data_IF_631292914171
#
_entry.id   IF_631292914171
#
_cell.length_a   1.000
_cell.length_b   1.000
_cell.length_c   1.000
_cell.angle_alpha   90.00
_cell.angle_beta   90.00
_cell.angle_gamma   90.00
#
_symmetry.space_group_name_H-M   'P 1'
#
loop_
_entity.id
_entity.type
_entity.pdbx_description
1 polymer ?
#
# COMPACT_ATOMS: atom_id res chain seq x y z
N UNK A 1 -16.81 -3.01 35.18
CA UNK A 1 -15.95 -1.95 34.88
C UNK A 1 -15.47 -1.74 33.83
N UNK A 2 -15.63 -2.21 32.33
CA UNK A 2 -14.94 -2.12 31.25
C UNK A 2 -16.07 -1.29 30.19
N UNK A 3 -16.94 -0.67 30.42
CA UNK A 3 -17.58 -0.25 29.72
C UNK A 3 -17.06 1.58 29.54
N UNK A 4 -16.65 2.34 30.06
CA UNK A 4 -16.20 3.45 29.96
C UNK A 4 -14.99 3.86 28.82
N UNK A 5 -13.77 3.04 27.99
CA UNK A 5 -13.32 3.00 27.57
C UNK A 5 -13.72 3.09 25.96
N UNK A 6 -14.82 2.59 25.96
CA UNK A 6 -15.15 2.85 24.94
C UNK A 6 -15.34 4.03 24.10
N UNK A 7 -16.24 4.59 25.62
CA UNK A 7 -16.70 6.04 25.16
C UNK A 7 -15.67 7.28 25.34
N UNK A 8 -14.70 6.74 25.82
CA UNK A 8 -13.33 7.33 25.39
C UNK A 8 -12.76 7.54 24.21
N UNK A 9 -12.85 6.41 23.78
CA UNK A 9 -12.20 6.54 22.28
C UNK A 9 -13.09 6.83 21.14
N UNK A 10 -14.30 6.78 21.53
CA UNK A 10 -15.45 7.75 20.94
C UNK A 10 -15.53 9.03 20.74
N UNK A 11 -15.26 9.76 21.88
CA UNK A 11 -14.04 11.29 21.92
C UNK A 11 -12.81 11.71 21.29
N UNK A 12 -12.05 10.99 21.10
CA UNK A 12 -10.98 10.77 20.60
C UNK A 12 -11.51 10.89 19.23
N UNK A 13 -11.59 10.22 19.03
CA UNK A 13 -12.46 10.12 17.30
C UNK A 13 -13.57 10.75 16.99
N UNK A 14 -13.89 11.80 17.74
CA UNK A 14 -15.10 12.30 17.87
C UNK A 14 -14.09 14.43 17.93
N UNK A 15 -13.44 13.49 19.06
CA UNK A 15 -12.24 15.23 19.17
C UNK A 15 -11.53 14.83 17.89
N UNK A 16 -11.36 14.13 17.41
CA UNK A 16 -10.16 13.97 15.92
C UNK A 16 -11.65 14.50 14.47
N UNK A 17 -12.95 13.96 14.60
CA UNK A 17 -13.75 14.41 14.15
C UNK A 17 -14.47 16.22 14.13
N UNK A 18 -14.38 16.55 15.40
CA UNK A 18 -14.60 18.18 15.39
C UNK A 18 -13.24 18.89 15.38
N UNK A 19 -12.08 18.18 15.23
CA UNK A 19 -10.45 19.22 14.58
C UNK A 19 -10.80 19.05 12.92
N UNK A 20 -11.32 17.48 12.35
CA UNK A 20 -11.63 17.80 10.93
C UNK A 20 -12.39 18.54 10.49
N UNK A 21 -13.51 19.02 11.25
CA UNK A 21 -14.36 19.98 10.36
C UNK A 21 -13.98 21.62 10.64
N UNK A 22 -12.30 21.71 11.21
CA UNK A 22 -12.09 22.91 11.36
C UNK A 22 -11.15 22.81 10.20
N UNK A 23 -10.59 21.83 9.42
CA UNK A 23 -9.61 21.35 8.35
C UNK A 23 -10.67 20.61 7.15
N UNK A 24 -11.40 20.83 7.17
CA UNK A 24 -11.98 21.19 5.91
C UNK A 24 -11.58 21.54 4.53
N UNK A 25 -10.62 21.13 3.93
CA UNK A 25 -9.88 21.02 2.60
C UNK A 25 -9.04 20.74 2.10
N UNK A 26 -8.14 20.08 2.60
CA UNK A 26 -6.69 19.55 2.44
C UNK A 26 -7.01 17.85 2.51
N UNK A 27 -6.77 17.28 1.81
CA UNK A 27 -6.81 15.75 1.66
C UNK A 27 -5.04 15.83 2.07
N UNK A 28 -5.00 15.81 3.34
CA UNK A 28 -3.74 14.71 3.83
C UNK A 28 -3.04 14.00 3.63
N UNK A 29 -3.31 12.83 3.18
CA UNK A 29 -3.21 11.96 2.79
C UNK A 29 -3.96 11.14 1.45
N UNK A 30 -2.50 11.49 0.48
CA UNK A 30 -2.80 11.00 -0.90
C UNK A 30 -1.41 10.02 -1.43
N UNK A 31 -1.90 8.51 -1.77
CA UNK A 31 -1.45 8.27 -2.40
C UNK A 31 -1.45 7.85 -3.82
N UNK A 32 -0.95 7.30 -5.05
CA UNK A 32 -1.26 7.41 -6.35
C UNK A 32 -0.32 6.13 -6.59
N UNK A 33 -1.28 4.76 -8.14
CA UNK A 33 -0.37 3.78 -8.25
C UNK A 33 -0.41 3.51 -9.57
N UNK A 34 0.13 3.80 -10.56
CA UNK A 34 -0.21 3.47 -11.76
C UNK A 34 0.87 2.03 -12.68
N UNK A 35 0.41 1.78 -13.34
CA UNK A 35 0.69 0.74 -14.90
C UNK A 35 1.18 1.06 -15.93
N UNK A 36 2.06 1.05 -16.23
CA UNK A 36 2.72 1.11 -17.76
C UNK A 36 3.08 -0.53 -18.46
N UNK A 37 2.38 -0.89 -19.40
CA UNK A 37 2.20 -1.95 -19.90
C UNK A 37 2.41 -2.27 -21.44
N UNK A 38 3.46 -2.94 -22.16
CA UNK A 38 3.86 -3.19 -23.21
C UNK A 38 4.75 -4.20 -23.37
N UNK A 39 5.13 -4.26 -24.95
CA UNK A 39 5.48 -5.79 -24.75
C UNK A 39 6.56 -5.83 -24.65
N UNK A 40 7.25 -4.82 -24.07
CA UNK A 40 9.08 -4.42 -23.54
C UNK A 40 8.90 -4.36 -22.11
N UNK A 41 7.99 -3.79 -21.52
CA UNK A 41 7.99 -3.27 -20.13
C UNK A 41 6.05 -3.39 -19.21
N UNK A 42 7.07 -3.93 -17.90
CA UNK A 42 5.71 -3.96 -17.06
C UNK A 42 5.89 -2.87 -15.78
N UNK A 43 5.98 -1.86 -15.96
CA UNK A 43 6.20 -0.72 -14.58
C UNK A 43 5.09 -0.67 -14.09
N UNK A 44 5.07 -0.37 -12.49
CA UNK A 44 4.22 0.05 -11.40
C UNK A 44 5.16 0.94 -10.75
N UNK A 45 4.44 2.03 -10.88
CA UNK A 45 4.86 3.28 -10.58
C UNK A 45 4.17 3.60 -9.06
N UNK A 46 4.85 4.19 -7.61
CA UNK A 46 3.82 3.88 -6.33
C UNK A 46 4.71 5.55 -5.74
N UNK A 47 3.43 6.91 -5.21
CA UNK A 47 3.86 7.37 -4.62
C UNK A 47 3.03 7.30 -3.01
N UNK A 48 3.97 7.51 -1.56
CA UNK A 48 3.56 7.56 -0.77
C UNK A 48 3.42 9.07 -0.58
N UNK A 49 2.29 9.56 -0.06
CA UNK A 49 2.56 10.90 -0.24
C UNK A 49 1.21 11.64 0.84
N UNK A 50 2.32 11.91 2.67
CA UNK A 50 1.87 12.05 3.69
C UNK A 50 2.33 13.41 4.19
N UNK A 51 2.23 14.32 4.75
CA UNK A 51 2.53 15.45 5.24
C UNK A 51 3.50 15.64 5.92
N UNK A 52 3.42 14.51 6.88
CA UNK A 52 4.33 14.47 7.98
C UNK A 52 5.49 13.33 7.80
N UNK A 53 7.06 13.59 8.32
CA UNK A 53 8.40 12.74 8.10
C UNK A 53 7.64 11.78 8.68
N UNK A 54 8.01 10.57 7.96
CA UNK A 54 7.37 9.26 7.62
C UNK A 54 8.74 8.19 8.18
N UNK A 55 9.05 7.53 9.11
CA UNK A 55 10.05 6.13 8.87
C UNK A 55 9.47 4.70 7.97
N UNK A 56 10.28 4.71 7.70
CA UNK A 56 9.86 3.31 7.06
C UNK A 56 10.95 2.22 6.37
N UNK A 57 10.17 0.61 6.07
CA UNK A 57 11.13 -0.03 5.64
C UNK A 57 10.88 -0.56 4.79
N UNK A 58 11.91 -1.38 3.60
CA UNK A 58 12.16 -2.30 2.44
C UNK A 58 12.13 -3.53 3.44
N UNK A 59 10.98 -4.69 3.21
CA UNK A 59 11.64 -6.00 3.71
C UNK A 59 12.02 -7.08 2.86
N UNK A 60 12.79 -7.80 2.75
CA UNK A 60 12.43 -9.13 1.85
C UNK A 60 11.99 -10.12 2.81
N UNK A 61 10.38 -10.26 3.03
CA UNK A 61 9.71 -11.21 3.17
C UNK A 61 10.09 -12.81 2.51
N UNK A 62 9.77 -13.75 3.59
CA UNK A 62 10.01 -14.94 3.10
C UNK A 62 8.89 -16.30 3.03
N UNK A 63 9.31 -17.12 1.92
CA UNK A 63 8.32 -18.00 2.03
C UNK A 63 8.27 -19.47 2.43
N UNK A 64 7.48 -20.63 2.42
CA UNK A 64 7.66 -21.44 3.89
C UNK A 64 6.95 -20.82 5.16
N UNK A 65 6.61 -20.07 5.26
CA UNK A 65 6.35 -19.37 6.47
C UNK A 65 5.03 -19.60 7.01
N UNK A 66 4.68 -20.32 7.72
CA UNK A 66 3.49 -21.10 8.66
C UNK A 66 2.75 -18.97 9.33
N UNK A 67 1.40 -18.68 8.90
CA UNK A 67 0.87 -17.99 9.20
C UNK A 67 -0.51 -17.49 9.32
N UNK A 68 -1.17 -17.27 10.52
CA UNK A 68 -2.81 -17.09 10.91
C UNK A 68 -3.14 -15.16 10.74
N UNK A 69 -4.18 -15.22 10.35
CA UNK A 69 -4.88 -14.02 10.39
C UNK A 69 -5.44 -13.80 11.83
N UNK A 70 -5.48 -12.74 11.98
CA UNK A 70 -6.04 -12.01 13.32
C UNK A 70 -7.18 -10.78 13.00
N UNK A 71 -7.64 -10.37 13.36
CA UNK A 71 -8.81 -9.19 13.26
C UNK A 71 -8.11 -8.32 13.57
N UNK A 72 -8.46 -6.61 13.10
CA UNK A 72 -8.10 -5.81 13.37
C UNK A 72 -8.35 -5.47 14.97
N UNK A 73 -9.40 -5.53 15.65
CA UNK A 73 -9.36 -5.48 17.31
C UNK A 73 -8.55 -6.83 18.05
N UNK A 74 -8.03 -7.25 17.53
CA UNK A 74 -7.31 -8.46 17.93
C UNK A 74 -5.72 -8.16 17.96
N UNK A 75 -5.91 -7.10 16.67
CA UNK A 75 -4.25 -6.73 15.98
C UNK A 75 -3.69 -5.50 17.14
N UNK A 76 -4.77 -4.62 17.44
CA UNK A 76 -4.41 -3.41 17.57
C UNK A 76 -4.98 -3.18 19.32
N UNK A 77 -6.03 -4.09 19.70
CA UNK A 77 -6.33 -3.64 21.42
C UNK A 77 -6.24 -5.25 21.95
N UNK A 78 -5.82 -6.52 20.98
CA UNK A 78 -5.45 -7.84 21.87
C UNK A 78 -6.65 -8.07 22.56
N UNK A 79 -7.95 -7.65 21.90
CA UNK A 79 -9.30 -8.55 21.76
C UNK A 79 -9.59 -9.88 21.14
N UNK A 80 -10.09 -10.87 22.27
CA UNK A 80 -9.85 -12.10 21.43
C UNK A 80 -11.37 -11.80 20.67
N UNK A 81 -11.62 -12.57 19.43
CA UNK A 81 -13.05 -12.65 18.54
C UNK A 81 -12.97 -14.49 18.63
N UNK A 82 -13.66 -14.55 18.28
CA UNK A 82 -14.30 -15.96 17.75
C UNK A 82 -14.51 -16.21 16.54
N UNK A 83 -13.97 -15.20 15.75
CA UNK A 83 -14.05 -15.39 13.67
C UNK A 83 -13.42 -16.14 13.64
N UNK A 84 -13.77 -16.97 12.54
CA UNK A 84 -13.03 -17.81 11.88
C UNK A 84 -11.55 -17.38 11.36
N UNK A 85 -10.64 -18.04 11.52
CA UNK A 85 -8.88 -17.14 10.87
C UNK A 85 -8.41 -18.58 9.60
N UNK A 86 -8.16 -17.20 8.65
CA UNK A 86 -7.32 -18.00 8.12
C UNK A 86 -5.75 -18.34 8.61
N UNK A 87 -5.51 -19.64 7.73
CA UNK A 87 -4.28 -20.37 7.98
C UNK A 87 -3.31 -20.52 6.95
N UNK A 88 -1.94 -20.04 6.74
CA UNK A 88 -1.66 -20.42 5.14
C UNK A 88 -0.38 -20.55 5.35
N UNK A 89 0.44 -21.05 4.49
CA UNK A 89 1.85 -21.15 3.97
C UNK A 89 2.17 -20.22 3.24
N UNK A 90 3.21 -19.19 3.22
CA UNK A 90 3.55 -18.29 2.22
C UNK A 90 4.55 -18.94 0.93
N UNK A 91 3.66 -19.20 0.18
CA UNK A 91 3.84 -19.49 -1.43
C UNK A 91 5.30 -19.19 -1.70
N UNK A 92 5.10 -17.65 -1.55
CA UNK A 92 5.98 -16.91 -2.11
C UNK A 92 6.59 -15.99 -1.56
N UNK A 93 7.92 -15.37 -1.50
CA UNK A 93 8.71 -14.37 -0.91
C UNK A 93 8.03 -13.26 -1.55
N UNK A 94 8.70 -12.02 -0.75
CA UNK A 94 8.30 -10.88 -1.39
C UNK A 94 9.14 -9.37 -0.95
N UNK A 95 9.73 -8.49 -1.99
CA UNK A 95 10.18 -7.24 -1.56
C UNK A 95 8.83 -6.43 -1.86
N UNK A 96 8.64 -5.79 -0.35
CA UNK A 96 8.07 -4.66 0.39
C UNK A 96 8.46 -3.77 0.76
N UNK A 97 7.71 -2.61 0.92
CA UNK A 97 7.67 -1.32 1.63
C UNK A 97 6.93 -0.91 2.53
N UNK A 98 6.72 -0.59 3.81
CA UNK A 98 6.12 -0.76 5.10
C UNK A 98 6.45 0.71 5.77
N UNK A 99 5.52 1.42 6.04
CA UNK A 99 5.51 2.86 6.61
C UNK A 99 5.27 2.12 8.30
N UNK A 100 4.90 1.34 8.63
CA UNK A 100 4.56 0.94 9.86
C UNK A 100 5.68 -0.33 10.61
N UNK A 101 5.45 -0.72 9.91
CA UNK A 101 6.35 -2.27 10.67
C UNK A 101 6.38 -4.07 9.42
N UNK A 102 7.16 -4.39 10.21
CA UNK A 102 7.22 -6.21 9.01
C UNK A 102 5.75 -6.32 9.66
N UNK A 103 5.14 -7.21 8.47
CA UNK A 103 4.30 -7.65 7.97
C UNK A 103 3.19 -6.56 7.68
N UNK A 104 3.13 -5.73 7.90
CA UNK A 104 2.03 -3.98 7.48
C UNK A 104 2.26 -3.07 6.43
N UNK A 105 2.37 -3.83 5.12
CA UNK A 105 3.12 -3.34 4.05
C UNK A 105 1.75 -2.72 4.03
N UNK A 106 2.68 -1.56 3.00
CA UNK A 106 1.78 -0.39 2.08
C UNK A 106 1.52 -1.53 0.64
N UNK A 107 2.32 -1.56 0.16
CA UNK A 107 2.47 -2.41 -0.77
C UNK A 107 3.76 -3.42 -1.16
N UNK A 108 3.66 -3.71 -2.29
CA UNK A 108 5.04 -5.08 -2.85
C UNK A 108 5.24 -5.64 -3.78
N UNK A 109 6.01 -6.32 -4.16
CA UNK A 109 6.41 -7.45 -5.52
C UNK A 109 6.39 -8.50 -4.75
N UNK A 110 5.98 -9.63 -5.02
CA UNK A 110 6.39 -11.73 -5.15
C UNK A 110 7.43 -11.81 -5.84
N UNK A 111 8.01 -12.51 -5.61
CA UNK A 111 8.34 -13.56 -6.36
C UNK A 111 7.74 -14.27 -7.92
N UNK A 112 6.63 -14.09 -7.42
CA UNK A 112 5.70 -14.73 -9.11
C UNK A 112 5.26 -13.48 -9.82
N UNK A 113 5.99 -12.52 -9.69
CA UNK A 113 5.31 -11.12 -10.32
C UNK A 113 4.04 -10.66 -10.08
N UNK A 114 3.20 -10.51 -8.63
CA UNK A 114 1.80 -10.25 -8.12
C UNK A 114 2.41 -8.86 -7.50
N UNK A 115 1.94 -7.58 -7.94
CA UNK A 115 1.83 -6.13 -6.96
C UNK A 115 0.66 -6.37 -6.23
N UNK A 116 1.03 -5.68 -5.12
CA UNK A 116 -0.27 -4.89 -4.60
C UNK A 116 -0.01 -3.72 -4.10
N UNK A 117 -0.63 -2.72 -3.86
CA UNK A 117 -0.34 -1.58 -3.12
C UNK A 117 -1.64 -0.89 -2.61
N UNK A 118 -1.85 -0.61 -1.66
CA UNK A 118 -3.15 0.38 -0.39
C UNK A 118 -3.34 2.01 -1.16
N UNK A 119 -3.92 2.77 -1.21
CA UNK A 119 -3.79 4.20 -1.57
C UNK A 119 -5.48 4.06 -0.63
N UNK A 120 -5.02 5.63 -0.05
CA UNK A 120 -6.31 5.90 1.04
C UNK A 120 -7.40 6.37 -0.07
N UNK A 121 -8.93 5.86 0.29
CA UNK A 121 -9.57 6.35 -0.22
C UNK A 121 -10.59 7.23 0.41
N UNK A 122 -11.06 8.47 0.29
CA UNK A 122 -11.42 9.50 0.87
C UNK A 122 -12.67 9.87 0.97
N UNK A 123 -13.93 8.84 0.26
CA UNK A 123 -15.23 9.07 0.35
C UNK A 123 -15.65 7.58 0.72
N UNK A 124 -16.80 7.22 1.43
CA UNK A 124 -17.67 5.98 1.33
C UNK A 124 -16.92 4.74 1.53
N UNK A 125 -16.14 5.06 2.39
CA UNK A 125 -15.33 3.67 2.88
C UNK A 125 -16.26 2.64 3.67
N UNK A 126 -16.07 1.76 3.69
CA UNK A 126 -16.48 0.81 4.35
C UNK A 126 -16.28 -0.70 4.12
N UNK A 127 -15.72 -1.37 5.16
CA UNK A 127 -15.72 -2.55 4.35
C UNK A 127 -16.49 -3.71 4.77
N UNK A 128 -16.75 -4.51 3.91
CA UNK A 128 -17.97 -6.01 3.70
C UNK A 128 -17.75 -6.79 4.41
N UNK A 129 -18.34 -6.40 5.67
CA UNK A 129 -18.26 -7.64 6.88
C UNK A 129 -18.81 -8.90 6.13
N UNK A 130 -18.34 -10.38 5.85
CA UNK A 130 -19.17 -11.10 5.35
C UNK A 130 -18.92 -12.42 6.60
N UNK A 131 -20.26 -12.51 7.17
CA UNK A 131 -20.67 -13.31 8.39
C UNK A 131 -20.26 -14.56 7.58
N UNK A 132 -19.58 -15.24 9.05
CA UNK A 132 -19.14 -16.50 8.90
C UNK A 132 -17.98 -16.79 7.56
N UNK A 133 -17.18 -16.07 7.28
CA UNK A 133 -16.31 -16.32 6.81
C UNK A 133 -14.91 -15.51 7.13
N UNK A 134 -13.90 -16.25 7.40
CA UNK A 134 -12.85 -16.23 7.69
C UNK A 134 -12.37 -14.39 7.39
N UNK A 135 -12.17 -13.58 8.82
CA UNK A 135 -11.49 -12.77 8.69
C UNK A 135 -10.10 -12.27 8.65
N UNK A 136 -9.57 -11.22 8.02
CA UNK A 136 -8.19 -10.48 7.88
C UNK A 136 -7.98 -9.44 8.25
N UNK A 137 -7.37 -8.42 9.26
CA UNK A 137 -7.13 -6.88 9.22
C UNK A 137 -6.41 -6.76 8.18
N UNK A 138 -7.16 -5.34 7.92
CA UNK A 138 -6.36 -5.03 6.25
C UNK A 138 -5.00 -4.66 6.20
N UNK A 139 -4.72 -4.68 7.44
CA UNK A 139 -3.20 -4.67 7.69
C UNK A 139 -2.21 -5.47 7.00
N UNK A 140 -2.71 -6.70 7.44
CA UNK A 140 -2.42 -7.78 7.22
C UNK A 140 -2.69 -8.44 5.79
N UNK A 141 -3.63 -7.90 5.08
CA UNK A 141 -4.17 -8.73 3.88
C UNK A 141 -3.34 -8.63 2.93
N UNK A 142 -2.66 -6.93 2.81
CA UNK A 142 -1.82 -6.84 1.44
C UNK A 142 -0.25 -8.23 1.58
N UNK A 143 0.09 -8.10 2.92
CA UNK A 143 1.12 -9.42 3.11
C UNK A 143 0.91 -10.58 2.71
N UNK A 144 -0.29 -11.29 3.25
CA UNK A 144 -1.68 -12.31 2.78
C UNK A 144 -1.18 -13.04 0.97
N UNK A 145 -1.98 -11.44 0.48
CA UNK A 145 -2.25 -11.67 -0.92
C UNK A 145 -0.62 -11.88 -1.41
N UNK A 146 0.26 -11.27 -0.92
CA UNK A 146 1.41 -11.32 -1.69
C UNK A 146 2.31 -12.99 -1.31
N UNK A 147 2.20 -13.05 -0.32
CA UNK A 147 2.14 -14.36 0.14
C UNK A 147 1.70 -15.88 -0.31
N UNK A 148 0.21 -15.54 -0.82
CA UNK A 148 -0.96 -16.61 -1.18
C UNK A 148 -0.73 -16.89 -3.00
N UNK A 149 -0.91 -15.41 -3.38
CA UNK A 149 -0.88 -15.76 -5.00
C UNK A 149 -0.01 -15.05 -5.80
N UNK A 150 -0.34 -15.47 -7.13
CA UNK A 150 0.82 -15.37 -8.27
C UNK A 150 -0.02 -14.01 -9.40
N UNK A 151 -1.30 -14.05 -9.39
CA UNK A 151 -2.38 -13.65 -10.46
C UNK A 151 -3.32 -12.84 -9.93
N UNK A 152 -3.71 -11.83 -10.80
CA UNK A 152 -4.69 -10.80 -10.41
C UNK A 152 -6.65 -12.21 -9.95
N UNK A 153 -6.43 -12.70 -11.28
CA UNK A 153 -7.11 -13.76 -11.36
C UNK A 153 -7.61 -14.56 -9.75
N UNK A 154 -6.80 -14.99 -9.24
CA UNK A 154 -6.80 -15.75 -7.77
C UNK A 154 -6.96 -14.45 -6.83
N UNK A 155 -6.49 -13.19 -6.53
CA UNK A 155 -6.90 -12.18 -6.04
C UNK A 155 -8.28 -11.99 -6.13
N UNK A 156 -8.94 -11.83 -6.74
CA UNK A 156 -10.08 -11.68 -7.28
C UNK A 156 -11.15 -12.68 -6.40
N UNK A 157 -10.96 -14.00 -7.05
CA UNK A 157 -11.42 -14.70 -6.13
C UNK A 157 -11.65 -14.96 -4.73
N UNK A 158 -10.18 -14.34 -4.46
CA UNK A 158 -10.32 -14.56 -3.14
C UNK A 158 -11.05 -13.99 -1.77
N UNK A 159 -10.98 -12.61 -2.57
CA UNK A 159 -11.98 -11.46 -1.93
C UNK A 159 -13.45 -11.54 -2.04
N UNK A 160 -13.78 -12.32 -2.62
CA UNK A 160 -15.07 -13.17 -2.39
C UNK A 160 -15.35 -14.13 -1.32
N UNK A 161 -14.22 -14.56 -1.10
CA UNK A 161 -14.24 -15.94 0.33
C UNK A 161 -13.58 -15.43 1.44
N UNK A 162 -13.28 -14.37 1.95
CA UNK A 162 -12.84 -13.60 3.02
C UNK A 162 -13.44 -12.44 3.39
N UNK A 163 -13.54 -11.95 4.67
CA UNK A 163 -13.57 -10.81 5.28
C UNK A 163 -12.54 -10.16 5.93
N UNK A 164 -12.41 -8.68 5.02
CA UNK A 164 -11.36 -7.37 5.54
C UNK A 164 -11.75 -7.03 6.48
N UNK A 165 -11.15 -6.92 7.09
CA UNK A 165 -11.42 -6.06 8.19
C UNK A 165 -10.34 -4.66 8.67
N UNK A 166 -10.29 -3.57 8.62
CA UNK A 166 -9.64 -2.35 8.62
C UNK A 166 -10.45 -1.63 10.01
N UNK A 167 -11.31 -1.68 10.32
CA UNK A 167 -11.75 -0.90 11.56
C UNK A 167 -12.56 0.26 11.31
N UNK A 168 -12.28 1.55 11.55
CA UNK A 168 -12.99 2.36 11.18
C UNK A 168 -11.39 3.91 10.90
N UNK A 169 -10.23 3.15 11.08
CA UNK A 169 -9.47 3.50 10.90
C UNK A 169 -8.51 3.88 9.61
N UNK A 170 -8.00 2.39 8.93
CA UNK A 170 -7.71 2.21 7.59
C UNK A 170 -9.25 1.96 6.66
N UNK A 171 -8.83 3.38 5.99
CA UNK A 171 -9.85 3.62 4.41
C UNK A 171 -8.95 3.20 3.39
N UNK A 172 -8.96 1.90 3.17
CA UNK A 172 -7.72 1.79 1.81
C UNK A 172 -8.72 1.22 0.47
N UNK A 173 -8.05 1.25 -0.83
CA UNK A 173 -8.47 0.83 -2.28
C UNK A 173 -7.03 0.40 -2.09
N UNK A 174 -7.48 -0.90 -3.60
CA UNK A 174 -5.64 -1.50 -3.42
C UNK A 174 -5.94 -1.54 -5.15
N UNK A 175 -4.69 -1.37 -5.77
CA UNK A 175 -4.27 -1.83 -7.28
C UNK A 175 -3.59 -2.95 -6.82
N UNK A 176 -4.06 -4.19 -8.28
CA UNK A 176 -3.19 -5.37 -7.94
C UNK A 176 -3.21 -5.43 -9.62
N UNK A 177 -1.81 -6.28 -9.61
CA UNK A 177 -0.87 -6.32 -11.04
C UNK A 177 -0.18 -7.81 -11.04
N UNK A 178 -0.26 -8.34 -12.39
CA UNK A 178 0.54 -9.62 -12.40
C UNK A 178 1.30 -9.17 -13.63
N UNK A 179 2.51 -10.26 -13.68
CA UNK A 179 3.53 -10.43 -14.97
C UNK A 179 3.10 -10.67 -15.75
N UNK A 180 1.68 -11.04 -16.15
CA UNK A 180 0.28 -10.90 -17.80
C UNK A 180 0.27 -9.74 -18.05
N UNK A 181 0.28 -8.41 -16.99
CA UNK A 181 -0.26 -6.98 -17.49
C UNK A 181 -1.73 -7.40 -17.43
N UNK A 182 -2.22 -8.19 -15.98
CA UNK A 182 -4.06 -8.40 -16.24
C UNK A 182 -3.52 -7.26 -14.70
N UNK A 183 -4.80 -6.86 -14.28
CA UNK A 183 -5.03 -5.75 -13.85
C UNK A 183 -6.39 -5.69 -12.96
N UNK A 184 -6.16 -5.14 -11.66
CA UNK A 184 -7.47 -5.10 -11.12
C UNK A 184 -7.39 -3.87 -9.84
N UNK A 185 -8.73 -3.29 -10.16
CA UNK A 185 -8.56 -1.99 -9.04
C UNK A 185 -9.83 -2.71 -7.70
N UNK A 186 -9.44 -2.68 -6.05
CA UNK A 186 -10.59 -3.30 -5.71
C UNK A 186 -10.88 -2.09 -4.38
N UNK A 187 -11.86 -1.91 -4.19
CA UNK A 187 -12.46 -0.54 -3.34
C UNK A 187 -13.63 -1.86 -2.45
N UNK A 188 -13.51 -0.75 -1.27
CA UNK A 188 -14.74 -1.28 -0.13
C UNK A 188 -15.91 0.30 0.23
N UNK A 189 -16.61 0.17 -0.90
CA UNK A 189 -17.70 1.71 -0.75
C UNK A 189 -19.02 1.09 -0.17
N UNK A 190 -19.47 1.84 0.53
CA UNK A 190 -20.72 1.46 1.52
C UNK A 190 -20.89 0.17 1.96
N UNK A 191 -19.72 -0.79 2.45
CA UNK A 191 -20.01 -2.36 2.81
C UNK A 191 -20.28 -2.79 1.65
N UNK A 192 -19.97 -2.71 0.66
CA UNK A 192 -19.69 -4.22 -0.59
C UNK A 192 -18.38 -3.29 -1.27
N UNK A 193 -18.03 -4.64 -1.18
CA UNK A 193 -16.30 -4.70 -2.27
C UNK A 193 -16.90 -4.34 -4.03
N UNK A 194 -16.02 -3.76 -4.86
CA UNK A 194 -16.40 -3.19 -5.90
C UNK A 194 -15.03 -3.66 -6.41
N UNK A 195 -14.64 -4.32 -7.57
CA UNK A 195 -13.95 -4.63 -8.61
C UNK A 195 -14.12 -4.26 -10.03
N UNK A 196 -13.05 -3.83 -10.62
CA UNK A 196 -12.98 -3.36 -11.56
C UNK A 196 -12.01 -4.20 -11.99
N UNK A 197 -11.82 -4.55 -13.13
CA UNK A 197 -10.43 -6.02 -13.53
C UNK A 197 -10.58 -5.26 -15.14
N UNK A 198 -9.07 -5.69 -15.69
CA UNK A 198 -8.88 -5.64 -17.27
C UNK A 198 -9.42 -4.18 -17.73
N UNK A 199 -10.16 -4.67 -18.54
CA UNK A 199 -10.98 -3.62 -19.62
C UNK A 199 -12.10 -2.83 -19.09
N UNK A 200 -12.13 -3.04 -17.60
CA UNK A 200 -12.99 -2.14 -16.76
C UNK A 200 -11.42 -1.28 -16.12
N UNK A 201 -10.62 -1.13 -16.37
CA UNK A 201 -9.81 -0.53 -16.17
C UNK A 201 -8.90 0.48 -17.30
N UNK A 202 -9.36 1.39 -17.72
CA UNK A 202 -9.05 1.63 -19.16
C UNK A 202 -8.14 3.18 -18.77
N UNK A 203 -7.90 3.73 -17.43
CA UNK A 203 -6.97 4.10 -17.45
C UNK A 203 -6.21 3.49 -15.98
N UNK A 204 -4.95 2.95 -16.39
CA UNK A 204 -4.19 2.16 -15.41
C UNK A 204 -3.51 3.17 -14.05
N UNK A 205 -4.50 3.91 -13.53
CA UNK A 205 -4.20 4.37 -12.36
C UNK A 205 -5.20 4.30 -11.36
N UNK A 206 -4.75 4.86 -10.06
CA UNK A 206 -5.74 4.50 -9.14
C UNK A 206 -4.87 5.81 -7.90
N UNK A 207 -6.35 7.15 -7.45
CA UNK A 207 -5.33 7.74 -6.70
C UNK A 207 -5.97 7.48 -5.38
N UNK A 208 -6.74 8.96 -4.73
CA UNK A 208 -7.53 8.73 -3.71
C UNK A 208 -9.18 8.87 -3.44
N UNK A 209 -9.62 9.07 -4.77
CA UNK A 209 -10.93 9.13 -5.28
C UNK A 209 -11.40 7.44 -5.17
N UNK A 210 -12.86 7.73 -5.15
CA UNK A 210 -13.30 6.68 -5.55
C UNK A 210 -13.00 6.27 -7.25
N UNK A 211 -12.64 4.76 -8.06
CA UNK A 211 -12.13 5.26 -9.32
C UNK A 211 -12.95 5.56 -10.23
N UNK A 212 -14.37 4.75 -10.35
CA UNK A 212 -15.41 5.53 -10.90
C UNK A 212 -15.53 6.95 -10.59
N UNK A 213 -15.02 7.84 -9.80
CA UNK A 213 -15.51 9.33 -9.65
C UNK A 213 -14.56 10.26 -10.64
N UNK A 214 -12.95 9.26 -10.75
CA UNK A 214 -12.22 9.71 -11.44
C UNK A 214 -12.58 9.65 -12.88
N UNK A 215 -12.92 8.61 -13.16
CA UNK A 215 -13.55 7.76 -14.74
C UNK A 215 -14.37 9.78 -15.07
N UNK A 216 -15.37 9.89 -14.37
CA UNK A 216 -16.16 10.74 -14.82
C UNK A 216 -16.04 12.02 -14.60
N UNK A 217 -14.80 12.72 -13.71
CA UNK A 217 -14.12 13.47 -13.75
C UNK A 217 -13.61 13.88 -14.83
N UNK A 218 -12.74 13.07 -15.60
CA UNK A 218 -11.55 12.74 -16.33
C UNK A 218 -12.62 13.19 -17.78
N UNK A 219 -13.74 12.58 -17.45
CA UNK A 219 -14.78 12.81 -19.03
C UNK A 219 -14.89 14.33 -19.30
N UNK A 220 -14.89 14.96 -18.36
CA UNK A 220 -14.72 16.88 -18.76
C UNK A 220 -13.67 17.35 -19.63
N UNK A 221 -12.67 16.55 -20.05
CA UNK A 221 -11.69 17.20 -20.82
C UNK A 221 -11.28 16.74 -22.20
N UNK A 222 -10.76 17.66 -23.04
CA UNK A 222 -10.71 17.22 -23.99
C UNK A 222 -9.53 15.91 -24.22
N UNK A 223 -9.42 15.02 -25.24
CA UNK A 223 -9.51 13.77 -25.14
C UNK A 223 -9.57 12.99 -24.70
N UNK A 224 -10.67 12.85 -23.68
CA UNK A 224 -11.69 12.00 -23.26
C UNK A 224 -12.74 12.06 -22.98
N UNK A 225 -13.32 12.93 -23.75
CA UNK A 225 -14.61 13.35 -24.52
C UNK A 225 -15.61 14.29 -23.93
N UNK A 226 -14.48 15.05 -23.30
CA UNK A 226 -15.22 16.60 -22.90
C UNK A 226 -14.26 17.70 -23.37
N UNK A 227 -14.41 18.77 -23.40
CA UNK A 227 -14.13 20.47 -24.14
C UNK A 227 -13.03 20.99 -23.07
N UNK A 228 -12.75 20.79 -21.59
CA UNK A 228 -12.03 21.60 -20.81
C UNK A 228 -10.22 21.19 -21.17
N UNK A 229 -9.57 22.13 -21.18
CA UNK A 229 -8.26 21.84 -21.58
C UNK A 229 -7.54 21.39 -20.07
N UNK A 230 -5.97 20.66 -20.49
CA UNK A 230 -5.49 19.82 -19.57
C UNK A 230 -4.11 20.84 -19.24
N UNK A 231 -4.24 21.57 -18.35
CA UNK A 231 -3.38 22.52 -18.20
C UNK A 231 -2.47 21.58 -17.37
N UNK A 232 -1.60 21.34 -17.60
CA UNK A 232 -0.13 20.51 -17.23
C UNK A 232 1.07 21.09 -16.64
N UNK A 233 0.48 22.85 -16.67
CA UNK A 233 1.74 23.77 -15.93
C UNK A 233 0.89 23.89 -14.60
N UNK A 234 -0.23 24.00 -14.47
CA UNK A 234 -1.12 24.20 -12.98
C UNK A 234 -1.18 23.03 -12.23
N UNK A 235 -0.42 22.74 -11.23
CA UNK A 235 -0.58 21.77 -10.45
C UNK A 235 -1.40 22.31 -9.81
N UNK A 236 -2.69 21.14 -9.40
CA UNK A 236 -4.04 21.03 -8.31
C UNK A 236 -4.04 19.51 -8.05
N UNK A 237 -3.88 19.49 -7.09
CA UNK A 237 -4.77 18.30 -6.47
C UNK A 237 -5.33 17.07 -6.90
N UNK A 238 -6.98 18.20 -6.97
CA UNK A 238 -7.96 17.24 -7.55
C UNK A 238 -7.64 17.06 -9.34
N UNK A 239 -7.15 17.82 -9.54
CA UNK A 239 -6.62 17.02 -11.02
C UNK A 239 -5.86 16.01 -11.26
N UNK A 240 -4.86 15.32 -10.16
CA UNK A 240 -3.87 14.09 -10.02
C UNK A 240 -3.82 13.06 -10.87
N UNK A 241 -5.31 12.68 -10.68
CA UNK A 241 -5.72 11.38 -12.22
C UNK A 241 -5.74 12.01 -13.57
N UNK A 242 -6.36 13.22 -13.54
CA UNK A 242 -6.50 13.68 -14.85
C UNK A 242 -4.67 13.99 -15.86
N UNK A 243 -3.65 14.16 -14.62
CA UNK A 243 -2.39 14.87 -15.16
C UNK A 243 -1.84 12.83 -15.90
N UNK A 244 -2.13 12.55 -14.43
CA UNK A 244 -1.32 10.75 -14.83
C UNK A 244 -2.28 10.05 -16.06
N UNK A 245 -3.29 10.22 -16.40
CA UNK A 245 -4.30 9.44 -17.08
C UNK A 245 -3.05 10.29 -18.41
N UNK A 246 -3.16 11.80 -19.09
CA UNK A 246 -2.61 12.34 -20.00
C UNK A 246 -1.07 11.82 -20.16
N UNK A 247 -0.31 11.43 -18.87
CA UNK A 247 1.23 10.96 -19.53
C UNK A 247 1.09 9.54 -19.93
N UNK A 248 -0.14 8.91 -18.91
CA UNK A 248 -0.31 7.54 -19.22
C UNK A 248 -0.66 7.39 -20.52
N UNK A 249 -1.30 8.27 -21.56
CA UNK A 249 -1.39 8.30 -22.71
C UNK A 249 -0.79 8.39 -23.72
N UNK A 250 0.21 9.35 -23.52
CA UNK A 250 1.70 9.75 -24.11
C UNK A 250 2.54 8.19 -24.29
N UNK A 251 2.45 8.25 -23.07
CA UNK A 251 3.32 7.04 -23.36
C UNK A 251 2.80 5.42 -23.88
N UNK A 252 1.71 5.26 -24.03
CA UNK A 252 0.80 4.39 -24.56
C UNK A 252 1.24 4.63 -26.21
N UNK A 253 1.25 6.09 -26.92
CA UNK A 253 1.18 6.85 -27.83
C UNK A 253 2.67 6.45 -29.00
N UNK A 254 3.89 6.40 -27.48
CA UNK A 254 5.44 6.59 -27.75
C UNK A 254 5.68 5.21 -26.40
N UNK A 255 5.59 4.15 -27.11
CA UNK A 255 6.06 2.57 -25.90
C UNK A 255 7.45 2.63 -26.31
N UNK A 256 8.53 3.03 -26.99
CA UNK A 256 9.80 3.19 -27.22
C UNK A 256 10.17 3.95 -25.93
N UNK A 257 9.64 4.72 -25.47
CA UNK A 257 10.21 5.59 -24.34
C UNK A 257 10.34 5.26 -23.11
N UNK A 258 9.14 4.69 -23.13
CA UNK A 258 9.08 3.48 -21.78
C UNK A 258 9.81 3.37 -21.11
N UNK A 259 10.00 3.77 -20.16
CA UNK A 259 11.40 3.27 -19.24
C UNK A 259 11.02 3.41 -17.92
N UNK A 260 11.97 3.21 -16.97
CA UNK A 260 11.79 3.69 -15.30
C UNK A 260 12.15 4.99 -15.18
N UNK A 261 13.04 5.45 -15.70
CA UNK A 261 13.12 7.61 -15.76
C UNK A 261 11.62 7.82 -16.15
N UNK A 262 11.02 7.40 -16.83
CA UNK A 262 9.72 8.13 -17.44
C UNK A 262 8.24 7.89 -16.46
N UNK A 263 8.80 6.46 -15.51
CA UNK A 263 8.24 6.26 -14.62
C UNK A 263 8.26 6.83 -13.30
N UNK A 264 9.42 7.30 -12.92
CA UNK A 264 9.49 8.66 -12.23
C UNK A 264 9.33 9.92 -12.13
N UNK A 265 9.10 10.46 -13.28
CA UNK A 265 8.26 11.13 -14.44
C UNK A 265 6.83 11.84 -14.47
N UNK A 266 6.23 10.32 -14.35
CA UNK A 266 4.77 10.44 -14.14
C UNK A 266 4.96 10.49 -12.40
N UNK A 267 5.37 9.88 -11.71
CA UNK A 267 5.49 9.86 -10.01
C UNK A 267 5.60 11.52 -9.72
N UNK A 268 7.27 11.86 -10.27
CA UNK A 268 7.10 13.70 -10.23
C UNK A 268 5.81 14.61 -10.52
N UNK A 269 5.06 14.18 -11.83
CA UNK A 269 4.03 15.11 -11.77
C UNK A 269 2.99 14.86 -11.23
N UNK A 270 2.77 13.72 -10.22
CA UNK A 270 1.59 12.95 -9.05
C UNK A 270 1.94 13.84 -7.86
N UNK A 271 3.11 14.26 -7.76
CA UNK A 271 4.01 14.82 -6.60
C UNK A 271 3.04 15.91 -5.99
N UNK A 272 2.44 16.50 -5.13
CA UNK A 272 2.26 17.57 -4.94
C UNK A 272 2.86 18.48 -3.44
N UNK A 273 4.17 17.81 -3.45
CA UNK A 273 4.80 18.14 -2.01
C UNK A 273 4.92 17.95 -1.29
N UNK A 274 3.97 16.92 -0.79
CA UNK A 274 4.19 15.73 0.12
C UNK A 274 4.66 14.53 -0.32
N UNK A 275 5.05 14.30 -1.34
CA UNK A 275 5.71 12.60 -1.38
C UNK A 275 6.36 12.69 -0.66
N UNK A 276 6.74 11.55 -0.04
CA UNK A 276 7.92 11.20 0.57
C UNK A 276 8.75 9.78 0.03
N UNK A 277 8.10 8.82 -0.77
CA UNK A 277 8.66 7.75 -1.36
C UNK A 277 8.03 8.05 -2.29
N UNK A 278 9.35 7.46 -3.92
CA UNK A 278 8.56 7.37 -4.97
C UNK A 278 9.26 5.67 -5.38
N UNK A 279 8.28 4.71 -5.76
CA UNK A 279 8.61 3.42 -6.15
C UNK A 279 8.12 3.33 -7.23
N UNK A 280 9.19 2.12 -8.32
CA UNK A 280 8.68 1.80 -9.38
C UNK A 280 9.17 0.25 -9.27
N UNK A 281 8.18 -0.90 -9.46
CA UNK A 281 9.16 -1.86 -10.13
C UNK A 281 8.73 -2.04 -11.48
N UNK A 282 9.82 -2.68 -11.90
CA UNK A 282 10.21 -2.96 -13.26
C UNK A 282 9.78 -4.66 -13.23
N UNK A 283 8.76 -5.10 -13.43
CA UNK A 283 7.96 -6.58 -12.90
C UNK A 283 8.80 -7.54 -13.85
N UNK A 284 9.02 -7.05 -15.61
CA UNK A 284 9.75 -8.26 -15.93
C UNK A 284 10.78 -8.73 -15.80
N UNK A 285 11.81 -7.07 -15.27
CA UNK A 285 12.78 -7.59 -14.79
C UNK A 285 13.58 -7.92 -13.12
N UNK A 286 12.05 -8.14 -12.32
CA UNK A 286 11.73 -8.53 -11.32
C UNK A 286 13.10 -7.59 -10.47
N UNK A 287 13.17 -6.21 -10.42
CA UNK A 287 13.66 -5.07 -9.43
C UNK A 287 12.28 -4.18 -9.10
N UNK A 288 13.26 -3.50 -8.17
CA UNK A 288 12.56 -2.39 -7.44
C UNK A 288 13.34 -0.98 -7.26
N UNK A 289 13.06 0.01 -7.94
CA UNK A 289 13.51 1.51 -8.30
C UNK A 289 13.01 1.89 -6.81
N UNK A 290 13.61 2.97 -6.33
CA UNK A 290 13.31 3.79 -5.23
C UNK A 290 13.68 5.34 -5.03
N UNK A 291 13.48 5.89 -4.81
CA UNK A 291 14.28 7.60 -4.31
C UNK A 291 12.82 8.14 -3.32
N UNK A 292 13.81 8.82 -2.41
CA UNK A 292 12.75 9.46 -1.05
C UNK A 292 12.62 11.00 -1.15
N UNK A 293 12.10 11.72 -0.32
CA UNK A 293 12.30 13.11 0.08
C UNK A 293 13.45 13.33 0.28
N UNK A 294 13.72 12.82 1.43
CA UNK A 294 15.16 12.61 2.17
C UNK A 294 16.10 12.63 1.33
N UNK A 295 16.36 11.49 0.00
CA UNK A 295 17.17 11.19 -0.53
C UNK A 295 17.22 10.77 -1.88
N UNK A 296 17.42 12.10 -3.08
CA UNK A 296 16.63 11.96 -4.12
C UNK A 296 17.58 10.61 -5.07
N UNK A 297 18.54 9.83 -4.84
CA UNK A 297 19.22 9.19 -5.52
C UNK A 297 18.64 7.96 -5.67
N UNK A 298 18.35 7.07 -6.95
CA UNK A 298 17.28 6.41 -7.33
C UNK A 298 18.50 5.17 -6.78
N UNK A 299 18.13 4.53 -6.11
CA UNK A 299 18.67 3.25 -5.50
C UNK A 299 17.61 2.14 -6.06
N UNK A 300 18.31 0.86 -6.14
CA UNK A 300 17.63 -0.33 -6.38
C UNK A 300 17.99 -1.59 -5.58
N UNK A 301 17.18 -2.82 -6.06
CA UNK A 301 17.27 -4.19 -5.17
C UNK A 301 16.76 -4.97 -6.31
N UNK A 302 17.42 -5.55 -6.61
CA UNK A 302 17.60 -6.82 -7.66
C UNK A 302 16.99 -7.96 -6.68
N UNK A 303 15.73 -8.57 -7.27
CA UNK A 303 15.22 -10.04 -6.62
C UNK A 303 15.64 -11.05 -7.09
N UNK A 304 16.39 -11.50 -8.14
CA UNK A 304 16.92 -12.79 -8.88
C UNK A 304 18.29 -13.10 -7.81
N UNK A 305 19.39 -12.03 -7.02
CA UNK A 305 20.24 -12.75 -6.22
C UNK A 305 19.37 -13.13 -4.62
N UNK A 306 18.09 -12.72 -4.48
CA UNK A 306 17.64 -12.52 -3.22
C UNK A 306 17.16 -14.32 -2.70
N UNK A 307 17.99 -14.49 -1.64
CA UNK A 307 16.98 -15.76 -1.18
C UNK A 307 15.70 -15.74 -0.37
N UNK A 308 14.56 -16.14 -0.90
CA UNK A 308 12.96 -16.14 -0.18
C UNK A 308 12.93 -16.86 0.64
N UNK A 309 13.78 -18.08 0.88
CA UNK A 309 13.62 -19.34 1.74
C UNK A 309 13.74 -18.87 2.89
N UNK A 310 12.61 -19.53 3.78
CA UNK A 310 12.45 -19.15 5.50
C UNK A 310 13.64 -19.82 5.95
N UNK A 311 14.82 -20.58 5.38
CA UNK A 311 15.68 -21.06 6.44
C UNK A 311 16.62 -19.91 6.13
N UNK A 312 16.84 -18.55 5.76
CA UNK A 312 17.36 -17.46 6.06
C UNK A 312 16.19 -16.44 6.65
N UNK A 313 17.18 -15.70 7.50
CA UNK A 313 16.06 -14.50 8.13
C UNK A 313 15.53 -13.76 6.90
N UNK A 314 14.54 -13.06 7.83
CA UNK A 314 14.07 -12.18 7.19
C UNK A 314 15.16 -10.79 6.90
N UNK A 315 15.61 -10.13 6.04
CA UNK A 315 16.21 -9.04 6.01
C UNK A 315 15.77 -7.43 5.76
N UNK A 316 15.73 -5.91 6.35
CA UNK A 316 15.45 -5.51 5.82
C UNK A 316 16.40 -4.29 6.41
N UNK A 317 15.82 -2.99 5.46
CA UNK A 317 16.67 -1.70 5.29
C UNK A 317 15.40 -0.84 5.40
N UNK A 318 16.45 0.14 6.03
CA UNK A 318 15.30 1.90 6.47
C UNK A 318 15.74 2.73 5.09
N UNK A 319 14.46 2.78 4.17
CA UNK A 319 13.95 3.38 2.97
C UNK A 319 14.69 4.25 2.98
N UNK A 320 14.82 5.69 4.52
CA UNK A 320 15.25 6.75 4.28
C UNK A 320 16.36 7.00 4.51
N UNK A 321 17.35 5.72 4.65
CA UNK A 321 18.95 6.05 4.90
C UNK A 321 19.27 6.19 3.42
N UNK A 322 20.32 7.75 3.68
CA UNK A 322 20.99 8.38 2.90
C UNK A 322 21.83 7.50 2.29
N UNK A 323 21.96 6.89 1.00
CA UNK A 323 22.87 6.04 0.19
C UNK A 323 23.05 6.34 -1.10
N UNK A 324 23.95 6.29 -1.74
CA UNK A 324 24.33 6.30 -2.70
C UNK A 324 23.34 5.99 -3.84
N UNK A 325 22.85 6.07 -5.44
CA UNK A 325 22.61 5.76 -6.02
C UNK A 325 23.07 4.19 -6.87
N UNK A 326 21.72 3.09 -7.23
CA UNK A 326 22.49 1.90 -7.60
C UNK A 326 21.96 0.69 -6.91
N UNK A 327 22.61 -0.19 -6.91
CA UNK A 327 22.20 -1.75 -6.18
C UNK A 327 22.49 -1.25 -4.46
N UNK A 328 21.53 -1.30 -3.90
CA UNK A 328 21.51 -1.31 -2.26
C UNK A 328 21.37 -3.00 -1.64
N UNK A 329 21.32 -3.45 -1.89
CA UNK A 329 21.51 -5.25 -1.47
C UNK A 329 22.47 -5.44 -0.10
N UNK A 330 23.76 -4.78 -0.07
CA UNK A 330 24.24 -4.55 1.01
C UNK A 330 24.54 -3.78 2.08
N UNK A 331 23.18 -3.11 2.06
CA UNK A 331 22.60 -2.29 3.47
C UNK A 331 21.74 -2.99 4.18
N UNK A 332 21.24 -4.21 3.72
CA UNK A 332 20.01 -4.71 4.72
C UNK A 332 20.65 -5.50 5.59
N UNK A 333 20.16 -5.45 6.78
CA UNK A 333 20.28 -6.09 7.84
C UNK A 333 19.37 -6.76 8.25
N UNK A 334 19.73 -8.27 9.01
CA UNK A 334 18.83 -8.94 9.60
C UNK A 334 17.85 -8.47 10.63
N UNK A 335 16.46 -8.48 10.42
CA UNK A 335 15.33 -8.23 11.08
C UNK A 335 15.78 -8.97 12.13
N UNK A 336 14.65 -8.27 13.82
CA UNK A 336 15.35 -8.11 14.99
C UNK A 336 14.09 -7.78 15.37
N UNK A 337 13.29 -8.03 16.17
CA UNK A 337 11.61 -7.69 16.93
C UNK A 337 11.93 -6.00 17.77
N UNK A 338 13.23 -6.24 17.95
CA UNK A 338 13.59 -5.26 18.95
C UNK A 338 13.92 -3.75 17.99
N UNK A 339 14.49 -4.04 16.65
CA UNK A 339 14.76 -3.10 15.60
C UNK A 339 13.13 -2.84 14.99
N UNK A 340 12.40 -3.97 14.81
CA UNK A 340 11.18 -3.82 14.05
C UNK A 340 10.00 -2.37 15.22
N UNK A 341 10.27 -3.08 16.52
CA UNK A 341 9.64 -2.16 17.65
C UNK A 341 9.84 -1.13 17.84
N UNK A 342 11.25 -0.57 17.50
CA UNK A 342 11.59 1.24 17.36
C UNK A 342 10.91 1.62 16.15
N UNK A 343 10.79 1.03 15.05
CA UNK A 343 10.51 1.07 13.98
C UNK A 343 9.05 1.53 14.22
N UNK A 344 8.53 0.70 14.97
CA UNK A 344 7.07 1.07 15.27
C UNK A 344 7.05 2.17 16.10
N UNK A 345 7.82 2.14 17.00
CA UNK A 345 7.46 2.91 18.37
C UNK A 345 7.66 4.49 16.97
N UNK A 346 8.88 4.99 16.23
CA UNK A 346 8.95 6.31 15.47
C UNK A 346 7.32 5.91 14.70
N UNK A 347 7.04 5.50 13.90
CA UNK A 347 5.83 5.33 12.87
C UNK A 347 5.41 5.45 13.63
N UNK A 348 4.34 5.22 14.63
CA UNK A 348 3.35 5.45 15.71
C UNK A 348 2.91 6.82 16.36
N UNK A 349 5.05 7.43 16.60
CA UNK A 349 5.03 8.55 17.07
C UNK A 349 4.82 10.03 16.19
N UNK A 350 4.70 9.82 14.51
CA UNK A 350 4.23 10.51 13.46
C UNK A 350 3.00 11.00 13.79
N UNK A 351 2.04 10.05 14.26
CA UNK A 351 0.68 10.45 14.53
C UNK A 351 0.03 10.83 15.43
N UNK A 352 -0.52 12.09 15.48
CA UNK A 352 -0.73 12.99 16.27
C UNK A 352 -1.79 12.16 17.25
N UNK A 353 -1.69 12.79 18.30
CA UNK A 353 -2.12 11.76 19.80
C UNK A 353 -2.30 10.53 20.20
N UNK A 354 -0.87 10.21 19.53
CA UNK A 354 -0.88 8.70 19.37
C UNK A 354 -0.12 8.24 21.18
N UNK A 355 0.80 8.89 21.21
CA UNK A 355 1.93 9.22 22.52
C UNK A 355 1.16 9.26 23.51
N UNK A 356 0.71 9.90 23.68
CA UNK A 356 -0.12 10.76 24.91
C UNK A 356 -1.52 9.18 24.80
N UNK A 357 -1.75 8.55 24.02
CA UNK A 357 -2.58 7.35 24.24
C UNK A 357 -2.17 6.53 25.36
N UNK A 358 -2.50 5.56 26.41
CA UNK A 358 -2.15 5.00 27.32
C UNK A 358 -1.89 3.85 26.86
N UNK A 359 -2.74 2.87 26.05
CA UNK A 359 -2.50 1.86 25.30
C UNK A 359 -1.71 1.68 24.49
N UNK A 360 -1.05 2.70 24.05
CA UNK A 360 -0.06 2.87 23.01
C UNK A 360 1.37 1.74 23.30
N UNK A 361 2.02 1.74 23.93
CA UNK A 361 2.95 0.87 24.31
C UNK A 361 2.57 -0.94 24.39
N UNK A 362 1.43 -1.15 24.67
CA UNK A 362 0.77 -2.09 24.05
C UNK A 362 0.10 -2.69 22.95
N UNK A 363 0.02 -1.49 21.99
CA UNK A 363 -0.56 -1.75 20.73
C UNK A 363 0.96 -2.06 19.78
N UNK A 364 1.89 -1.36 20.26
CA UNK A 364 3.22 -1.21 20.10
C UNK A 364 3.88 -3.13 20.25
N UNK A 365 3.80 -3.25 21.21
CA UNK A 365 4.34 -4.90 21.77
C UNK A 365 3.53 -5.77 21.01
N UNK A 366 2.39 -5.46 21.13
CA UNK A 366 1.20 -7.00 19.69
C UNK A 366 1.71 -6.87 18.75
N UNK A 367 1.73 -5.59 18.20
CA UNK A 367 2.57 -5.43 16.45
C UNK A 367 3.96 -6.00 16.50
N UNK A 368 4.72 -5.80 17.28
CA UNK A 368 5.92 -5.92 17.07
C UNK A 368 5.80 -7.58 17.67
N UNK A 369 5.27 -8.15 18.37
CA UNK A 369 5.26 -10.10 18.48
C UNK A 369 4.18 -10.98 17.25
N UNK A 370 3.66 -9.87 16.63
CA UNK A 370 2.97 -10.40 15.31
C UNK A 370 4.10 -11.69 14.44
N UNK A 371 4.86 -10.81 13.98
CA UNK A 371 5.89 -11.44 13.28
C UNK A 371 6.49 -12.45 13.89
N UNK A 372 6.81 -12.52 15.31
CA UNK A 372 7.68 -13.53 16.52
C UNK A 372 6.44 -14.94 16.44
N UNK A 373 5.23 -14.96 15.78
CA UNK A 373 4.59 -16.10 15.67
C UNK A 373 4.87 -16.72 14.51
N UNK A 374 5.23 -16.51 13.61
CA UNK A 374 5.41 -16.70 12.49
C UNK A 374 6.73 -17.95 12.49
N UNK A 375 6.05 -18.96 11.84
CA UNK A 375 7.14 -20.20 12.02
C UNK A 375 7.33 -20.44 10.49
N UNK A 376 9.05 -20.82 10.51
CA UNK A 376 9.33 -21.72 9.08
C UNK A 376 8.67 -23.07 8.90
N UNK A 377 8.65 -23.54 7.87
CA UNK A 377 7.90 -25.05 7.85
C UNK A 377 8.74 -25.65 7.28
#
# INVERSE_FOLDING_TARGET
>A
MKKINLLFMCLIVLSLRSQSQTMTDVNLFGCSTFMIFNENNILIGHNLDVPMEIPGMIFINKRGLEKESVSFVQLLWGETDTLPKLKWISKYGSVTYNPIGCELIDGGLNEAGLYIGEMSLNENHKYAVISKKPIIASALWLQYILDSYATVDEVIKFVSEASVDGGYIFRWHFFVADKKGNKAIIEFINGKTTIHQNDDVPIELLCNNPYSNDLDSLKQYKGYGGNRDIELKNKSENNRFVYGAQMLKIIKQNPAESNVNYAFDILKRLDFGITKWSIVYDVKNMKMYYRTSKCINVKHINFSPLDFSCSKPIMMLDINKDLPGGDVKEYFVTYTNQLNKTHLEKSFSCIEGMKEEKTFPEIIERLANYPETVKCK
#
